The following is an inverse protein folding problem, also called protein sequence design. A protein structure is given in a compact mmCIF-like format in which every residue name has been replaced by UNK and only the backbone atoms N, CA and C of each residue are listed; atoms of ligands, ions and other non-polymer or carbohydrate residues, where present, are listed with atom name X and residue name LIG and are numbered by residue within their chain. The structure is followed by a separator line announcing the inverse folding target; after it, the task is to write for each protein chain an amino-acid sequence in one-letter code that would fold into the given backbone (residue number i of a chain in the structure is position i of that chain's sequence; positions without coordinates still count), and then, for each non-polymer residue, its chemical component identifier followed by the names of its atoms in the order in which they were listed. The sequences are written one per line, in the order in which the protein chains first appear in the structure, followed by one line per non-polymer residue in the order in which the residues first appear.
data_IF_569456363436
#
_entry.id   IF_569456363436
#
_cell.length_a   1.000
_cell.length_b   1.000
_cell.length_c   1.000
_cell.angle_alpha   90.00
_cell.angle_beta   90.00
_cell.angle_gamma   90.00
#
_symmetry.space_group_name_H-M   'P 1'
#
loop_
_entity.id
_entity.type
_entity.pdbx_description
1 polymer ?
#
# COMPACT_ATOMS: atom_id res chain seq x y z
N UNK A 1 -14.71 -14.58 0.21
CA UNK A 1 -14.71 -13.30 -1.34
C UNK A 1 -13.98 -14.09 -2.41
N UNK A 2 -14.71 -14.03 -3.39
CA UNK A 2 -13.84 -14.10 -5.05
C UNK A 2 -12.60 -13.28 -4.74
N UNK A 3 -11.27 -13.67 -4.79
CA UNK A 3 -10.22 -12.28 -5.62
C UNK A 3 -10.64 -11.23 -6.56
N UNK A 4 -11.30 -11.54 -7.49
CA UNK A 4 -11.37 -10.86 -8.88
C UNK A 4 -12.76 -9.93 -8.11
N UNK A 5 -13.52 -10.77 -7.01
CA UNK A 5 -14.62 -9.40 -6.43
C UNK A 5 -14.25 -8.30 -5.57
N UNK A 6 -12.93 -8.78 -4.71
CA UNK A 6 -12.23 -7.93 -3.89
C UNK A 6 -11.41 -7.10 -4.85
N UNK A 7 -10.79 -7.41 -6.01
CA UNK A 7 -10.34 -6.38 -6.84
C UNK A 7 -11.04 -5.54 -7.22
N UNK A 8 -12.10 -5.66 -8.03
CA UNK A 8 -13.06 -4.85 -8.47
C UNK A 8 -13.64 -4.07 -7.23
N UNK A 9 -13.98 -4.68 -5.69
CA UNK A 9 -14.27 -3.61 -4.51
C UNK A 9 -13.36 -2.92 -4.19
N UNK A 10 -12.33 -3.38 -3.86
CA UNK A 10 -10.72 -1.84 -4.13
C UNK A 10 -10.67 -1.47 -4.84
N UNK A 11 -11.43 -1.61 -6.53
CA UNK A 11 -10.84 -0.53 -7.62
C UNK A 11 -12.16 0.07 -7.48
N UNK A 12 -13.43 0.37 -6.87
CA UNK A 12 -14.25 1.05 -6.63
C UNK A 12 -14.47 2.07 -5.53
N UNK A 13 -12.89 1.83 -4.38
CA UNK A 13 -12.75 2.85 -3.43
C UNK A 13 -12.97 3.72 -3.52
N UNK A 14 -13.66 4.66 -3.25
CA UNK A 14 -13.76 6.27 -3.24
C UNK A 14 -12.69 6.99 -2.15
N UNK A 15 -11.53 7.55 -3.56
CA UNK A 15 -10.49 8.47 -3.11
C UNK A 15 -10.60 9.64 -2.69
N UNK A 16 -9.92 10.26 -1.41
CA UNK A 16 -9.94 11.41 -1.59
C UNK A 16 -8.80 12.81 -1.47
N UNK A 17 -7.70 11.97 -0.98
CA UNK A 17 -6.30 12.47 -1.55
C UNK A 17 -5.45 11.74 -1.95
N UNK A 18 -4.45 12.39 -2.56
CA UNK A 18 -3.29 11.30 -3.23
C UNK A 18 -2.83 10.13 -2.42
N UNK A 19 -2.72 11.01 -0.91
CA UNK A 19 -2.38 9.38 -0.11
C UNK A 19 -3.57 8.33 -0.33
N UNK A 20 -5.10 8.71 -0.58
CA UNK A 20 -5.66 7.36 -0.72
C UNK A 20 -5.67 7.01 -1.69
N UNK A 21 -4.98 7.23 -2.88
CA UNK A 21 -4.95 6.65 -4.16
C UNK A 21 -3.72 5.99 -4.23
N UNK A 22 -3.34 6.49 -3.70
CA UNK A 22 -2.01 5.89 -3.49
C UNK A 22 -1.63 4.30 -2.63
N UNK A 23 -3.12 4.49 -1.34
CA UNK A 23 -3.10 3.07 -0.17
C UNK A 23 -3.93 2.44 -1.34
N UNK A 24 -5.07 2.81 -2.17
CA UNK A 24 -5.53 1.99 -2.84
C UNK A 24 -5.04 1.25 -4.11
N UNK A 25 -4.03 1.94 -4.64
CA UNK A 25 -3.35 1.29 -5.25
C UNK A 25 -2.60 -0.28 -4.67
N UNK A 26 -1.81 0.40 -3.49
CA UNK A 26 -0.99 -0.66 -2.86
C UNK A 26 -2.00 -1.71 -2.42
N UNK A 27 -3.62 -1.40 -2.36
CA UNK A 27 -4.61 -2.66 -1.64
C UNK A 27 -4.75 -3.34 -3.31
N UNK A 28 -4.68 -3.45 -3.93
CA UNK A 28 -4.90 -3.61 -5.51
C UNK A 28 -3.79 -4.30 -6.02
N UNK A 29 -2.65 -4.00 -5.75
CA UNK A 29 -1.33 -4.67 -6.27
C UNK A 29 -1.17 -5.92 -5.17
N UNK A 30 -1.47 -5.93 -3.81
CA UNK A 30 -1.25 -6.91 -2.72
C UNK A 30 -1.85 -7.89 -3.20
N UNK A 31 -3.25 -7.21 -4.03
CA UNK A 31 -4.57 -8.59 -3.52
C UNK A 31 -4.17 -9.25 -5.31
N UNK A 32 -4.25 -8.46 -6.41
CA UNK A 32 -4.09 -9.21 -7.60
C UNK A 32 -2.45 -9.70 -7.25
N UNK A 33 -0.86 -9.70 -6.83
CA UNK A 33 0.02 -10.24 -6.62
C UNK A 33 0.02 -11.19 -5.84
N UNK A 34 -0.17 -11.50 -4.95
CA UNK A 34 -0.30 -12.40 -3.55
C UNK A 34 -1.48 -13.50 -3.63
N UNK A 35 -2.29 -12.78 -4.31
CA UNK A 35 -3.42 -13.61 -4.42
C UNK A 35 -4.13 -14.16 -5.77
N UNK A 36 -3.06 -14.22 -7.13
CA UNK A 36 -2.87 -14.72 -7.99
C UNK A 36 -3.83 -16.09 -8.25
N UNK A 37 -3.01 -16.77 -7.67
CA UNK A 37 -3.43 -18.39 -7.40
C UNK A 37 -4.42 -18.61 -6.04
N UNK A 38 -4.92 -17.97 -5.85
CA UNK A 38 -6.41 -17.91 -4.65
C UNK A 38 -7.15 -17.85 -5.09
N UNK A 39 -8.42 -18.61 -5.35
CA UNK A 39 -9.65 -18.18 -6.11
C UNK A 39 -10.49 -17.63 -5.16
N UNK A 40 -10.46 -17.58 -3.73
CA UNK A 40 -11.14 -17.26 -3.17
C UNK A 40 -10.14 -17.03 -1.89
N UNK A 41 -10.44 -15.39 -0.89
CA UNK A 41 -9.90 -15.12 0.47
C UNK A 41 -11.13 -15.06 1.49
N UNK A 42 -10.88 -15.34 2.43
CA UNK A 42 -11.74 -14.59 3.97
C UNK A 42 -10.99 -14.00 4.83
N UNK A 43 -11.74 -13.14 5.68
CA UNK A 43 -10.88 -12.55 6.72
C UNK A 43 -10.23 -13.05 7.93
N UNK A 44 -10.31 -14.40 7.89
CA UNK A 44 -9.91 -15.08 9.06
C UNK A 44 -8.34 -15.71 8.16
N UNK A 45 -7.19 -15.17 8.48
CA UNK A 45 -6.27 -15.67 8.50
C UNK A 45 -5.46 -14.51 6.72
N UNK A 46 -6.01 -14.22 6.38
CA UNK A 46 -5.76 -12.64 5.32
C UNK A 46 -4.88 -12.10 5.62
N UNK A 47 -4.23 -11.48 6.86
CA UNK A 47 -2.77 -11.39 7.15
C UNK A 47 -2.03 -12.08 6.87
N UNK A 48 -1.96 -13.14 7.02
CA UNK A 48 -0.54 -14.08 6.98
C UNK A 48 -0.41 -14.44 5.54
N UNK A 49 -1.27 -14.37 4.49
CA UNK A 49 -1.24 -14.47 3.43
C UNK A 49 -0.96 -13.53 2.38
N UNK A 50 -1.35 -12.26 3.05
CA UNK A 50 -1.11 -10.86 2.50
C UNK A 50 0.32 -10.52 2.69
N UNK A 51 0.75 -10.69 3.59
CA UNK A 51 2.34 -10.42 4.21
C UNK A 51 3.16 -11.24 3.22
N UNK A 52 3.08 -12.25 2.74
CA UNK A 52 3.72 -13.16 1.80
C UNK A 52 5.04 -13.33 2.59
N UNK A 53 4.82 -13.98 3.38
CA UNK A 53 5.86 -14.52 4.32
C UNK A 53 6.56 -13.43 5.35
N UNK A 54 6.49 -12.28 5.03
CA UNK A 54 6.88 -11.26 6.04
C UNK A 54 6.34 -10.77 7.48
N UNK A 55 7.00 -10.68 8.74
CA UNK A 55 6.22 -10.34 9.95
C UNK A 55 5.21 -9.53 10.15
N UNK A 56 5.99 -8.35 9.12
CA UNK A 56 5.02 -7.01 9.72
C UNK A 56 5.68 -6.23 8.10
N UNK A 57 4.54 -5.42 7.74
CA UNK A 57 4.24 -4.15 6.95
C UNK A 57 5.54 -3.30 6.64
N UNK A 58 6.38 -3.43 7.81
CA UNK A 58 7.99 -2.65 8.26
C UNK A 58 8.69 -3.96 7.20
N UNK A 59 8.81 -4.94 7.82
CA UNK A 59 10.04 -5.49 7.05
C UNK A 59 9.43 -5.74 5.10
N UNK A 60 8.12 -6.36 5.37
CA UNK A 60 7.42 -6.18 3.88
C UNK A 60 8.04 -5.26 2.92
N UNK A 61 8.00 -4.03 2.93
CA UNK A 61 8.48 -2.54 2.80
C UNK A 61 10.10 -2.84 2.49
N UNK A 62 10.81 -2.94 3.74
CA UNK A 62 12.09 -3.02 3.46
C UNK A 62 12.55 -4.16 3.11
N UNK A 63 11.95 -5.30 2.73
CA UNK A 63 11.96 -6.76 1.91
C UNK A 63 11.89 -6.60 0.34
N UNK A 64 11.50 -5.52 -0.32
CA UNK A 64 11.29 -5.10 -1.11
C UNK A 64 9.83 -6.25 -2.00
N UNK A 65 9.16 -6.11 -1.13
CA UNK A 65 7.53 -7.10 -1.81
C UNK A 65 6.49 -5.90 -2.07
N UNK A 66 7.08 -4.67 -2.14
CA UNK A 66 6.56 -3.54 -2.71
C UNK A 66 7.45 -2.22 -3.79
N UNK A 67 7.60 -1.05 -3.96
CA UNK A 67 7.96 -0.21 -4.64
C UNK A 67 9.51 -0.07 -3.54
N UNK A 68 10.63 -0.25 -3.92
CA UNK A 68 11.93 -0.33 -3.69
C UNK A 68 12.63 0.90 -3.46
N UNK A 69 12.33 2.06 -4.32
CA UNK A 69 12.90 3.16 -4.27
C UNK A 69 12.19 4.55 -3.55
N UNK A 70 13.11 5.13 -3.07
CA UNK A 70 11.78 6.30 -2.11
C UNK A 70 11.26 7.31 -3.21
N UNK A 71 11.90 7.62 -4.26
CA UNK A 71 11.33 8.56 -5.06
C UNK A 71 10.12 7.44 -5.84
N UNK A 72 9.59 6.59 -6.11
CA UNK A 72 8.86 6.04 -6.26
C UNK A 72 7.50 5.70 -4.98
N UNK A 73 8.07 5.79 -4.15
CA UNK A 73 7.02 6.13 -3.03
C UNK A 73 6.86 7.56 -2.72
N UNK A 74 7.49 8.54 -3.01
CA UNK A 74 7.00 9.92 -2.44
C UNK A 74 6.20 10.08 -4.03
N UNK A 75 6.14 9.85 -5.26
CA UNK A 75 5.67 10.11 -6.02
C UNK A 75 3.75 9.18 -6.18
N UNK A 76 3.81 8.13 -5.23
CA UNK A 76 2.49 7.36 -5.49
C UNK A 76 2.15 8.34 -3.83
N UNK A 77 2.28 8.47 -3.28
CA UNK A 77 1.87 9.58 -1.94
C UNK A 77 1.77 10.43 -1.97
N UNK A 78 2.94 11.43 -2.61
CA UNK A 78 2.46 12.94 -2.56
C UNK A 78 1.75 13.68 -3.66
N UNK A 79 0.72 14.53 -3.14
CA UNK A 79 0.59 15.59 -4.23
C UNK A 79 1.58 16.25 -5.19
N UNK A 80 1.68 16.57 -6.12
CA UNK A 80 2.69 17.68 -6.75
C UNK A 80 3.22 18.82 -5.78
N UNK A 81 2.18 19.15 -4.57
CA UNK A 81 3.13 20.16 -4.20
C UNK A 81 3.71 19.48 -3.26
N UNK A 82 3.48 18.62 -2.47
CA UNK A 82 4.15 17.88 -1.38
C UNK A 82 5.30 17.27 -2.06
N UNK A 83 5.78 16.60 -3.15
CA UNK A 83 6.78 16.40 -4.16
C UNK A 83 7.57 16.96 -4.03
N UNK A 84 7.33 18.43 -4.53
CA UNK A 84 8.06 19.64 -4.58
C UNK A 84 8.68 19.89 -3.64
N UNK A 85 8.23 19.89 -2.19
CA UNK A 85 8.21 19.93 -1.00
C UNK A 85 9.52 19.28 -0.63
N UNK A 86 9.19 17.85 -0.93
CA UNK A 86 9.95 16.82 -0.27
C UNK A 86 11.60 16.81 -1.28
N UNK A 87 11.41 17.61 -2.63
CA UNK A 87 12.57 17.51 -3.54
C UNK A 87 13.03 18.60 -3.12
N UNK A 88 14.87 18.57 -2.81
CA UNK A 88 15.77 19.60 -2.76
C UNK A 88 15.70 20.48 -4.04
N UNK A 89 16.69 21.71 -3.70
CA UNK A 89 16.92 22.55 -5.05
C UNK A 89 18.02 22.08 -6.16
N UNK A 90 18.44 20.62 -6.10
CA UNK A 90 19.22 19.65 -6.63
C UNK A 90 18.74 18.69 -7.69
N UNK A 91 17.42 18.58 -6.90
CA UNK A 91 16.31 17.47 -7.82
C UNK A 91 16.34 16.00 -6.94
N UNK A 92 17.26 15.97 -5.74
CA UNK A 92 17.53 14.94 -5.17
C UNK A 92 16.27 14.96 -4.01
N UNK A 93 15.74 13.61 -3.95
CA UNK A 93 14.30 13.44 -2.89
C UNK A 93 15.40 13.55 -1.30
N UNK A 94 14.61 14.35 -0.42
CA UNK A 94 14.74 14.57 1.13
C UNK A 94 14.68 12.67 1.62
N UNK A 95 15.73 12.63 2.37
CA UNK A 95 15.74 11.08 2.90
C UNK A 95 14.58 10.75 4.36
N UNK A 96 13.87 11.43 4.51
CA UNK A 96 12.77 11.68 5.26
C UNK A 96 11.29 11.90 4.59
N UNK A 97 10.36 11.18 4.71
CA UNK A 97 9.13 11.51 4.24
C UNK A 97 8.72 12.57 5.53
N UNK A 98 9.35 12.35 6.53
CA UNK A 98 8.49 13.31 7.72
C UNK A 98 9.64 13.75 8.45
N UNK A 99 9.06 14.12 9.98
CA UNK A 99 10.25 14.23 10.87
C UNK A 99 10.01 13.35 11.50
N UNK A 100 9.50 12.15 11.46
CA UNK A 100 8.84 10.77 11.85
C UNK A 100 9.53 9.55 11.50
N UNK A 101 9.39 9.24 10.26
CA UNK A 101 9.76 8.25 9.37
C UNK A 101 10.43 8.72 8.14
N UNK A 102 11.28 7.31 7.84
CA UNK A 102 12.10 7.69 6.11
C UNK A 102 11.00 6.93 4.78
N UNK A 103 11.07 7.26 3.78
CA UNK A 103 10.10 6.73 2.66
C UNK A 103 9.59 5.23 2.54
N UNK A 104 10.67 4.28 2.89
CA UNK A 104 9.91 2.95 3.24
C UNK A 104 9.42 2.68 4.60
N UNK A 105 9.16 3.40 5.30
CA UNK A 105 8.63 3.31 6.78
C UNK A 105 7.12 4.21 6.76
N UNK A 106 6.81 5.76 5.71
CA UNK A 106 6.16 6.23 5.28
C UNK A 106 5.34 4.54 4.93
N UNK A 107 5.98 3.81 3.19
CA UNK A 107 5.18 2.80 2.51
C UNK A 107 4.67 2.02 3.49
N UNK A 108 5.28 1.47 4.56
CA UNK A 108 4.78 0.41 5.63
C UNK A 108 3.44 1.01 5.82
N UNK A 109 3.79 2.62 6.53
CA UNK A 109 1.81 2.94 7.31
C UNK A 109 1.14 2.98 5.84
N UNK A 110 1.36 3.10 4.91
CA UNK A 110 0.44 3.36 3.86
C UNK A 110 -0.20 1.84 3.21
N UNK A 111 0.88 0.89 3.35
CA UNK A 111 0.52 -0.53 3.27
C UNK A 111 -0.16 -1.56 4.25
N UNK A 112 -0.16 -0.85 5.55
CA UNK A 112 -1.26 -1.26 6.84
C UNK A 112 -2.23 -0.77 6.55
N UNK A 113 -2.46 0.61 6.05
CA UNK A 113 -3.82 0.73 5.48
C UNK A 113 -4.20 0.33 4.22
N UNK A 114 -3.78 -0.03 3.78
CA UNK A 114 -3.88 -0.88 2.35
C UNK A 114 -4.78 -1.71 3.24
N UNK A 115 -3.76 -2.91 4.13
CA UNK A 115 -5.02 -3.88 4.76
C UNK A 115 -5.71 -3.83 5.40
N UNK A 116 -5.99 -2.44 6.08
CA UNK A 116 -7.12 -2.27 6.89
C UNK A 116 -8.51 -2.04 5.52
N UNK A 117 -8.40 -1.51 4.47
CA UNK A 117 -9.38 -1.64 3.95
C UNK A 117 -9.81 -3.32 2.66
N UNK A 118 -8.79 -3.41 2.99
CA UNK A 118 -8.80 -5.11 2.28
C UNK A 118 -9.63 -5.83 3.63
N UNK A 119 -9.34 -5.62 4.74
CA UNK A 119 -9.96 -6.20 5.77
C UNK A 119 -11.49 -5.89 6.03
N UNK A 120 -11.91 -4.47 5.62
CA UNK A 120 -12.89 -4.26 6.21
C UNK A 120 -14.06 -4.40 4.54
N UNK A 121 -13.57 -4.51 4.12
CA UNK A 121 -14.34 -5.39 2.71
C UNK A 121 -14.70 -6.56 2.66
N UNK A 122 -13.19 -7.56 3.24
CA UNK A 122 -13.65 -8.90 3.43
C UNK A 122 -14.71 -9.24 4.73
N UNK A 123 -14.88 -8.06 5.79
CA UNK A 123 -15.85 -8.31 7.17
C UNK A 123 -16.79 -8.00 5.93
N UNK A 124 -17.08 -7.12 5.55
CA UNK A 124 -18.59 -6.56 5.17
C UNK A 124 -19.22 -7.47 3.79
N UNK A 125 -18.45 -8.21 3.34
CA UNK A 125 -18.95 -9.18 2.39
C UNK A 125 -19.34 -10.47 3.01
N UNK A 126 -19.27 -10.96 4.35
CA UNK A 126 -19.32 -12.17 5.33
C UNK A 126 -21.00 -11.84 5.17
#
# INVERSE_FOLDING_TARGET
MKTNDLLKAIENLKTRSQWDKGVKDYAYEIVEYVLSDYANIDADGAKEILLNGADSWVQYSYGGLSLIYDKGIAERLCTPSELKKATRKDGTLKDMANSRENWIECQARALNQAYNKIMNILREGK
#
